data_IF_072770516233
#
_entry.id   IF_072770516233
#
_cell.length_a   1.000
_cell.length_b   1.000
_cell.length_c   1.000
_cell.angle_alpha   90.00
_cell.angle_beta   90.00
_cell.angle_gamma   90.00
#
_symmetry.space_group_name_H-M   'P 1'
#
loop_
_entity.id
_entity.type
_entity.pdbx_description
1 polymer ?
#
# COMPACT_ATOMS: atom_id res chain seq x y z
N UNK A 1 -11.73 -9.57 6.41
CA UNK A 1 -11.38 -9.52 5.07
C UNK A 1 -10.57 -8.96 3.88
N UNK A 2 -9.62 -9.20 4.34
CA UNK A 2 -8.27 -8.08 4.71
C UNK A 2 -7.15 -8.20 3.91
N UNK A 3 -6.52 -9.94 3.29
CA UNK A 3 -6.13 -9.90 2.34
C UNK A 3 -6.02 -9.35 1.25
N UNK A 4 -7.25 -9.18 0.40
CA UNK A 4 -8.16 -9.07 -1.07
C UNK A 4 -7.86 -7.54 -1.03
N UNK A 5 -8.01 -6.60 -0.41
CA UNK A 5 -7.98 -5.20 -0.44
C UNK A 5 -6.29 -4.85 -0.53
N UNK A 6 -5.54 -5.32 0.62
CA UNK A 6 -4.31 -5.05 0.57
C UNK A 6 -3.74 -5.29 -0.58
N UNK A 7 -3.72 -6.67 -1.44
CA UNK A 7 -3.11 -7.48 -2.50
C UNK A 7 -3.49 -6.51 -3.92
N UNK A 8 -4.91 -6.21 -4.07
CA UNK A 8 -5.64 -5.15 -4.65
C UNK A 8 -4.80 -4.26 -4.95
N UNK A 9 -4.63 -3.38 -3.41
CA UNK A 9 -3.87 -1.63 -3.43
C UNK A 9 -2.29 -1.62 -3.86
N UNK A 10 -1.82 -2.51 -3.28
CA UNK A 10 -0.48 -2.93 -3.86
C UNK A 10 -0.40 -3.29 -5.74
N UNK A 11 -1.15 -4.19 -5.52
CA UNK A 11 -1.43 -3.55 -7.59
C UNK A 11 -1.31 -2.69 -8.04
N UNK A 12 -2.57 -1.81 -7.47
CA UNK A 12 -2.98 -0.51 -8.19
C UNK A 12 -1.65 0.41 -7.73
N UNK A 13 -1.17 0.64 -6.81
CA UNK A 13 -0.09 0.95 -6.66
C UNK A 13 1.30 0.90 -7.71
N UNK A 14 1.55 -0.69 -8.23
CA UNK A 14 2.36 -0.96 -9.00
C UNK A 14 2.32 -0.68 -10.50
N UNK A 15 0.38 -0.48 -11.10
CA UNK A 15 -0.11 -0.68 -12.20
C UNK A 15 -0.31 1.16 -12.26
N UNK A 16 -1.01 1.79 -11.43
CA UNK A 16 -1.46 2.78 -11.10
C UNK A 16 -0.21 4.06 -11.03
N UNK A 17 0.59 4.52 -11.95
CA UNK A 17 1.63 5.68 -11.60
C UNK A 17 0.21 7.00 -11.12
N UNK A 18 -0.39 6.80 -11.64
CA UNK A 18 -1.10 8.88 -10.77
C UNK A 18 -1.20 8.45 -9.91
N UNK A 19 -2.48 7.00 -9.36
CA UNK A 19 -2.57 6.57 -8.05
C UNK A 19 -1.30 6.70 -7.58
N UNK A 20 -0.39 5.92 -7.39
CA UNK A 20 0.85 6.08 -7.20
C UNK A 20 1.44 7.69 -6.76
N UNK A 21 1.02 8.72 -7.70
CA UNK A 21 1.82 10.32 -7.54
C UNK A 21 0.84 10.63 -6.26
N UNK A 22 -0.84 10.19 -6.53
CA UNK A 22 -1.16 10.88 -5.27
C UNK A 22 -0.88 10.24 -4.17
N UNK A 23 -0.74 9.00 -3.99
CA UNK A 23 -0.59 8.46 -2.74
C UNK A 23 0.88 9.14 -2.31
N UNK A 24 1.81 8.68 -3.09
CA UNK A 24 3.27 9.78 -2.49
C UNK A 24 3.32 10.85 -2.11
N UNK A 25 2.00 12.17 -2.73
CA UNK A 25 2.02 13.33 -1.85
C UNK A 25 0.88 13.31 -0.54
N UNK A 26 0.07 12.67 -0.89
CA UNK A 26 -0.93 11.99 0.53
C UNK A 26 -1.88 11.09 0.77
N UNK A 27 -1.08 10.33 1.43
CA UNK A 27 -1.30 8.51 1.81
C UNK A 27 -2.78 8.22 2.39
N UNK A 28 -2.90 9.45 3.52
CA UNK A 28 -4.24 9.42 4.10
C UNK A 28 -5.56 9.89 3.13
N UNK A 29 -5.08 10.73 2.31
CA UNK A 29 -6.03 10.96 1.13
C UNK A 29 -5.92 9.80 0.29
N UNK A 30 -5.26 9.40 -0.51
CA UNK A 30 -5.15 8.27 -1.59
C UNK A 30 -5.63 7.25 -1.19
N UNK A 31 -6.16 6.54 0.15
CA UNK A 31 -6.39 5.64 1.30
C UNK A 31 -7.69 6.10 1.78
N UNK A 32 -8.30 7.35 1.71
CA UNK A 32 -9.96 7.20 2.75
C UNK A 32 -10.34 6.62 1.71
N UNK A 33 -11.23 5.89 0.65
CA UNK A 33 -11.67 5.12 -0.38
C UNK A 33 -11.77 3.64 -0.52
N UNK A 34 -10.08 3.15 0.64
CA UNK A 34 -10.15 1.82 0.75
C UNK A 34 -10.42 1.21 1.81
N UNK A 35 -11.30 0.32 1.44
CA UNK A 35 -11.48 -0.80 2.44
C UNK A 35 -10.64 -1.40 3.73
N UNK A 36 -9.78 -0.83 4.13
CA UNK A 36 -8.64 -1.07 4.92
C UNK A 36 -8.81 -1.27 6.39
N UNK A 37 -8.67 -2.12 7.39
CA UNK A 37 -8.15 -1.58 8.56
C UNK A 37 -7.46 -0.52 9.37
N UNK A 38 -7.78 -0.16 10.20
CA UNK A 38 -6.73 1.02 10.73
C UNK A 38 -5.05 0.48 10.78
N UNK A 39 -5.29 -0.87 11.02
CA UNK A 39 -4.08 -1.50 10.84
C UNK A 39 -3.26 -1.29 9.90
N UNK A 40 -4.14 -1.49 8.74
CA UNK A 40 -3.37 -1.94 7.41
C UNK A 40 -3.08 -0.29 6.73
N UNK A 41 -4.02 0.44 6.65
CA UNK A 41 -3.97 2.02 6.84
C UNK A 41 -2.52 2.72 7.41
N UNK A 42 -2.65 2.51 8.64
CA UNK A 42 -0.91 2.87 9.42
C UNK A 42 -0.29 2.52 8.57
N UNK A 43 -0.08 1.01 8.24
CA UNK A 43 0.99 0.25 7.47
C UNK A 43 1.41 0.90 6.35
N UNK A 44 0.25 1.54 5.24
CA UNK A 44 0.49 1.88 4.30
C UNK A 44 1.06 3.54 4.21
N UNK A 45 0.16 3.95 5.49
CA UNK A 45 1.13 5.45 5.60
C UNK A 45 2.43 5.82 6.04
N UNK A 46 2.49 4.95 6.80
CA UNK A 46 3.93 5.22 7.64
C UNK A 46 5.26 3.90 6.56
N UNK A 47 4.73 3.68 5.23
CA UNK A 47 5.16 2.77 4.19
C UNK A 47 5.91 1.70 4.75
N UNK A 48 5.36 0.93 5.67
CA UNK A 48 5.94 -0.09 6.42
C UNK A 48 5.74 -1.51 6.38
N UNK A 49 6.80 -1.81 4.41
CA UNK A 49 6.62 -2.44 3.95
C UNK A 49 6.40 -4.24 4.51
N UNK A 50 7.41 -3.87 5.88
CA UNK A 50 7.49 -5.45 6.25
C UNK A 50 5.69 -5.92 7.11
N UNK A 51 5.46 -4.64 7.96
CA UNK A 51 4.34 -4.47 8.52
C UNK A 51 3.15 -4.67 7.40
N UNK A 52 3.34 -4.33 6.35
CA UNK A 52 1.84 -4.84 5.40
C UNK A 52 2.33 -6.54 4.56
N UNK A 53 3.04 -6.54 4.82
CA UNK A 53 3.84 -8.24 4.47
C UNK A 53 2.91 -9.19 5.50
N UNK A 54 3.24 -8.79 6.76
CA UNK A 54 2.56 -9.11 8.15
C UNK A 54 1.47 -9.32 7.82
N UNK A 55 0.49 -8.63 7.53
CA UNK A 55 -1.09 -8.22 7.21
C UNK A 55 -1.24 -8.85 6.16
N UNK A 56 -0.93 -9.95 5.62
CA UNK A 56 -0.86 -10.81 4.05
C UNK A 56 -1.00 -9.91 3.02
N UNK A 57 -0.23 -9.02 2.98
CA UNK A 57 0.44 -8.02 1.58
C UNK A 57 1.57 -9.44 0.81
N UNK A 58 1.64 -9.37 -0.66
CA UNK A 58 2.36 -10.44 -0.87
C UNK A 58 4.04 -9.12 -1.33
N UNK A 59 5.18 -10.21 -0.43
CA UNK A 59 6.12 -9.33 -0.62
C UNK A 59 6.71 -8.99 -1.86
N UNK A 60 6.39 -10.21 -2.82
CA UNK A 60 7.19 -9.87 -4.24
C UNK A 60 6.47 -8.64 -4.65
N UNK A 61 5.10 -7.98 -4.61
CA UNK A 61 4.25 -7.04 -4.93
C UNK A 61 5.22 -5.52 -4.40
N UNK A 62 5.33 -5.77 -3.24
CA UNK A 62 5.81 -4.80 -2.13
C UNK A 62 7.21 -4.08 -2.94
N UNK A 63 8.32 -5.41 -2.91
CA UNK A 63 9.27 -4.97 -3.15
C UNK A 63 9.57 -4.05 -4.67
N UNK A 64 8.57 -4.67 -5.66
CA UNK A 64 8.32 -4.27 -6.87
C UNK A 64 7.78 -2.84 -7.07
N UNK A 65 7.33 -1.94 -5.96
CA UNK A 65 6.58 -1.00 -6.28
C UNK A 65 7.71 0.10 -6.41
N UNK A 66 7.65 1.04 -7.52
CA UNK A 66 9.64 2.01 -7.42
C UNK A 66 8.78 3.30 -6.60
N UNK A 67 10.11 3.61 -6.05
CA UNK A 67 9.73 4.42 -4.77
C UNK A 67 9.36 4.56 -3.50
N UNK A 68 8.93 3.40 -3.39
CA UNK A 68 8.20 2.76 -2.12
C UNK A 68 9.07 1.94 -1.41
N UNK A 69 10.43 1.27 -1.81
CA UNK A 69 11.30 0.53 -0.58
C UNK A 69 12.14 1.88 -0.11
N UNK A 70 11.79 2.15 1.07
CA UNK A 70 12.61 3.36 2.01
C UNK A 70 14.22 2.37 2.15
N UNK A 71 14.95 3.45 2.44
CA UNK A 71 16.22 2.33 2.87
C UNK A 71 16.47 2.42 3.99
#
# INVERSE_FOLDING_TARGET
MSRYEVNSLLYRLKKDPEFRARFVADPSAALAGADLSEAERAAFVARDMRRINELGGYLHLVMSIPGMAAH
#
